data_IF_448785160401
#
_entry.id   IF_448785160401
#
_cell.length_a   1.000
_cell.length_b   1.000
_cell.length_c   1.000
_cell.angle_alpha   90.00
_cell.angle_beta   90.00
_cell.angle_gamma   90.00
#
_symmetry.space_group_name_H-M   'P 1'
#
loop_
_entity.id
_entity.type
_entity.pdbx_description
1 polymer ?
#
# COMPACT_ATOMS: atom_id res chain seq x y z
N UNK A 1 -19.95 -3.20 -7.93
CA UNK A 1 -18.43 -3.11 -8.14
C UNK A 1 -18.55 -1.88 -9.02
N UNK A 2 -18.13 -0.91 -9.12
CA UNK A 2 -18.54 0.36 -10.32
C UNK A 2 -17.74 0.29 -11.23
N UNK A 3 -17.74 0.74 -12.41
CA UNK A 3 -17.72 0.22 -13.72
C UNK A 3 -16.45 1.47 -13.78
N UNK A 4 -16.02 2.27 -13.47
CA UNK A 4 -14.90 2.85 -13.30
C UNK A 4 -13.60 2.05 -12.44
N UNK A 5 -14.24 1.39 -11.54
CA UNK A 5 -12.73 0.51 -10.55
C UNK A 5 -12.84 -1.06 -11.45
N UNK A 6 -13.72 -1.62 -12.30
CA UNK A 6 -13.68 -2.62 -13.45
C UNK A 6 -12.37 -2.20 -14.59
N UNK A 7 -12.58 -0.73 -15.09
CA UNK A 7 -12.33 -0.08 -16.13
C UNK A 7 -10.50 -0.14 -15.32
N UNK A 8 -10.34 0.47 -14.42
CA UNK A 8 -8.98 0.60 -13.70
C UNK A 8 -8.02 -0.64 -12.96
N UNK A 9 -8.58 -1.61 -12.87
CA UNK A 9 -8.49 -2.89 -12.38
C UNK A 9 -7.96 -3.20 -13.70
N UNK A 10 -8.53 -3.47 -14.75
CA UNK A 10 -8.17 -4.15 -16.14
C UNK A 10 -7.17 -3.38 -17.40
N UNK A 11 -7.02 -2.24 -16.39
CA UNK A 11 -5.66 -1.33 -16.99
C UNK A 11 -4.79 -1.76 -16.13
N UNK A 12 -4.73 -2.04 -14.91
CA UNK A 12 -3.48 -2.00 -14.10
C UNK A 12 -3.06 -3.20 -14.68
N UNK A 13 -3.65 -4.44 -14.71
CA UNK A 13 -3.49 -5.66 -15.51
C UNK A 13 -2.39 -5.58 -16.61
N UNK A 14 -3.28 -4.80 -17.70
CA UNK A 14 -2.46 -4.92 -18.31
C UNK A 14 -1.51 -4.18 -18.81
N UNK A 15 -1.17 -3.31 -17.90
CA UNK A 15 -0.02 -2.57 -17.60
C UNK A 15 0.82 -3.69 -17.01
N UNK A 16 0.45 -4.47 -15.56
CA UNK A 16 1.50 -5.01 -15.13
C UNK A 16 1.91 -6.30 -15.71
N UNK A 17 0.69 -7.10 -16.78
CA UNK A 17 1.23 -8.20 -17.10
C UNK A 17 1.87 -8.02 -18.37
N UNK A 18 1.03 -7.21 -19.78
CA UNK A 18 1.49 -7.09 -20.73
C UNK A 18 2.75 -6.29 -20.98
N UNK A 19 2.66 -4.86 -20.65
CA UNK A 19 4.05 -3.79 -20.29
C UNK A 19 5.21 -3.96 -20.18
N UNK A 20 4.48 -4.78 -18.72
CA UNK A 20 6.28 -5.43 -18.06
C UNK A 20 6.93 -6.84 -18.59
N UNK A 21 6.11 -7.15 -19.14
CA UNK A 21 6.65 -8.36 -20.06
C UNK A 21 7.31 -8.61 -20.87
N UNK A 22 6.52 -7.51 -21.89
CA UNK A 22 7.64 -6.84 -23.36
C UNK A 22 8.70 -6.06 -22.57
N UNK A 23 8.72 -5.51 -21.97
CA UNK A 23 9.75 -5.19 -21.14
C UNK A 23 10.79 -5.54 -20.92
N UNK A 24 10.68 -6.68 -20.13
CA UNK A 24 11.44 -7.21 -19.30
C UNK A 24 12.15 -8.36 -20.63
N UNK A 25 11.43 -8.86 -21.70
CA UNK A 25 11.63 -9.68 -22.99
C UNK A 25 12.68 -8.48 -23.84
N UNK A 26 12.32 -7.65 -23.88
CA UNK A 26 13.48 -6.15 -24.33
C UNK A 26 14.94 -6.43 -23.52
N UNK A 27 14.50 -6.31 -22.15
CA UNK A 27 15.81 -6.19 -21.67
C UNK A 27 16.48 -7.44 -21.55
N UNK A 28 16.16 -8.94 -21.90
CA UNK A 28 16.80 -10.18 -22.21
C UNK A 28 17.43 -10.04 -23.47
N UNK A 29 17.03 -9.55 -24.25
CA UNK A 29 17.47 -9.67 -25.72
C UNK A 29 18.48 -8.36 -25.51
N UNK A 30 18.75 -7.46 -24.73
CA UNK A 30 19.38 -6.39 -24.78
C UNK A 30 20.62 -6.91 -23.76
N UNK A 31 20.55 -7.93 -23.44
CA UNK A 31 21.61 -8.75 -22.63
C UNK A 31 22.16 -9.95 -23.24
N UNK A 32 21.24 -10.08 -24.36
CA UNK A 32 21.91 -11.08 -25.20
C UNK A 32 22.95 -10.76 -26.07
N UNK A 33 22.20 -9.80 -26.77
CA UNK A 33 23.04 -8.69 -27.70
C UNK A 33 24.46 -8.07 -27.35
N UNK A 34 24.20 -7.55 -25.99
CA UNK A 34 25.67 -7.36 -25.28
C UNK A 34 26.80 -8.48 -24.83
N UNK A 35 26.34 -9.82 -24.60
CA UNK A 35 27.22 -10.84 -24.49
C UNK A 35 27.65 -11.37 -26.43
N UNK A 36 27.25 -11.36 -27.18
CA UNK A 36 27.30 -11.76 -28.72
C UNK A 36 28.48 -10.70 -29.09
N UNK A 37 28.10 -9.39 -28.54
CA UNK A 37 29.33 -8.13 -29.63
C UNK A 37 30.07 -7.96 -28.09
N UNK A 38 29.81 -8.42 -27.40
CA UNK A 38 31.23 -8.15 -26.32
C UNK A 38 32.53 -7.74 -26.82
N UNK A 39 32.94 -8.61 -27.44
CA UNK A 39 34.54 -8.78 -28.06
C UNK A 39 34.74 -8.00 -29.20
N UNK A 40 33.43 -7.80 -30.63
CA UNK A 40 33.40 -6.77 -31.36
C UNK A 40 33.03 -5.64 -31.39
N UNK A 41 32.88 -4.95 -30.33
CA UNK A 41 32.48 -3.95 -30.61
C UNK A 41 32.16 -3.26 -29.36
N UNK A 42 33.45 -3.05 -28.38
CA UNK A 42 33.22 -2.64 -26.77
C UNK A 42 32.61 -1.44 -26.51
N UNK A 43 32.57 -0.41 -27.44
CA UNK A 43 32.25 1.21 -27.61
C UNK A 43 30.23 0.84 -27.06
N UNK A 44 29.90 -0.38 -27.56
CA UNK A 44 28.15 -0.51 -27.17
C UNK A 44 28.09 -0.80 -25.86
N UNK A 45 29.09 -1.55 -25.58
CA UNK A 45 28.77 -2.03 -23.91
C UNK A 45 28.47 -1.27 -22.82
N UNK A 46 29.18 0.37 -23.19
CA UNK A 46 28.19 1.70 -22.24
C UNK A 46 26.84 1.89 -22.34
N UNK A 47 26.92 2.33 -23.61
CA UNK A 47 25.51 2.22 -24.23
C UNK A 47 24.38 1.23 -24.64
N UNK A 48 24.88 0.24 -24.13
CA UNK A 48 23.87 -0.99 -23.52
C UNK A 48 23.42 -1.04 -22.25
N UNK A 49 24.23 -0.55 -21.34
CA UNK A 49 24.57 -0.74 -20.09
C UNK A 49 23.08 0.82 -19.47
N UNK A 50 23.66 1.84 -20.09
CA UNK A 50 22.72 2.85 -20.01
C UNK A 50 21.30 2.77 -20.13
N UNK A 51 20.61 1.79 -21.67
CA UNK A 51 19.66 1.47 -21.80
C UNK A 51 18.94 0.40 -20.79
N UNK A 52 19.79 0.03 -20.68
CA UNK A 52 19.12 -1.37 -19.14
C UNK A 52 18.41 -0.65 -18.23
N UNK A 53 19.34 0.24 -17.79
CA UNK A 53 19.81 1.14 -16.66
C UNK A 53 17.61 1.69 -16.50
N UNK A 54 17.86 2.53 -17.66
CA UNK A 54 16.56 3.19 -18.86
C UNK A 54 15.09 2.40 -18.47
N UNK A 55 15.32 1.24 -19.05
CA UNK A 55 14.29 0.04 -18.98
C UNK A 55 13.86 -0.55 -17.43
N UNK A 56 15.25 -0.62 -16.55
CA UNK A 56 14.77 -1.28 -15.39
C UNK A 56 14.05 -0.19 -14.56
N UNK A 57 14.31 1.58 -14.72
CA UNK A 57 13.45 2.54 -14.35
C UNK A 57 11.84 2.80 -14.87
N UNK A 58 11.98 2.12 -16.32
CA UNK A 58 10.57 2.62 -16.64
C UNK A 58 9.50 1.21 -16.46
N UNK A 59 10.37 -0.24 -15.41
CA UNK A 59 9.68 -0.77 -15.38
C UNK A 59 9.01 -0.65 -14.11
N UNK A 60 10.15 0.07 -13.56
CA UNK A 60 9.87 0.20 -11.79
C UNK A 60 8.83 1.36 -11.95
N UNK A 61 8.51 2.20 -12.51
CA UNK A 61 7.79 3.64 -12.87
C UNK A 61 6.15 2.98 -13.13
N UNK A 62 6.33 2.00 -13.88
CA UNK A 62 5.17 1.17 -14.36
C UNK A 62 4.30 0.55 -13.13
N UNK A 63 5.29 -0.77 -12.21
CA UNK A 63 5.18 -0.94 -11.05
C UNK A 63 4.46 -0.23 -10.35
N UNK A 64 4.95 1.26 -9.74
CA UNK A 64 4.65 2.13 -9.11
C UNK A 64 3.20 2.86 -9.52
N UNK A 65 2.86 2.86 -10.70
CA UNK A 65 1.45 2.79 -11.18
C UNK A 65 0.44 2.28 -11.25
N UNK A 66 0.78 0.87 -11.32
CA UNK A 66 -0.27 -0.18 -11.07
C UNK A 66 -0.66 -0.35 -10.14
N UNK A 67 0.56 -0.42 -9.21
CA UNK A 67 0.22 -0.06 -7.60
C UNK A 67 -0.54 0.97 -7.17
N UNK A 68 -0.39 2.01 -7.62
CA UNK A 68 -1.52 3.07 -6.78
C UNK A 68 -2.44 2.75 -7.32
N UNK A 69 -2.69 2.53 -9.00
CA UNK A 69 -4.55 2.13 -9.86
C UNK A 69 -4.60 0.77 -8.66
N UNK A 70 -4.39 0.07 -8.31
CA UNK A 70 -4.77 -1.34 -7.92
C UNK A 70 -4.22 -2.19 -7.16
N UNK A 71 -3.68 -2.00 -5.47
CA UNK A 71 -2.82 -2.66 -4.60
C UNK A 71 -2.56 -4.68 -5.02
N UNK A 72 -2.49 -4.97 -6.17
CA UNK A 72 -2.85 -6.18 -6.40
C UNK A 72 -1.53 -7.07 -5.34
N UNK A 73 -0.55 -6.42 -4.69
CA UNK A 73 -0.19 -6.77 -3.80
C UNK A 73 -0.43 -7.60 -2.20
N UNK A 74 -1.69 -6.92 -1.74
CA UNK A 74 -2.90 -7.44 -1.01
C UNK A 74 -3.58 -8.30 -1.73
N UNK A 75 -3.79 -8.44 -2.69
CA UNK A 75 -4.42 -9.86 -3.61
C UNK A 75 -3.86 -11.01 -3.14
N UNK A 76 -2.97 -11.00 -3.78
CA UNK A 76 -1.81 -11.91 -3.77
C UNK A 76 -1.25 -12.24 -2.37
N UNK A 77 -0.69 -11.46 -1.63
CA UNK A 77 0.17 -11.89 -0.43
C UNK A 77 -0.48 -11.26 1.10
N UNK A 78 -1.80 -10.68 0.79
CA UNK A 78 -2.75 -10.20 1.83
C UNK A 78 -2.48 -9.09 2.41
N UNK A 79 -2.80 -8.88 3.52
CA UNK A 79 -2.61 -7.06 4.06
C UNK A 79 -1.16 -7.00 5.28
N UNK A 80 -1.15 -8.39 6.01
CA UNK A 80 0.44 -8.34 6.56
C UNK A 80 1.24 -7.79 6.01
N UNK A 81 1.57 -8.72 5.02
CA UNK A 81 2.75 -8.34 3.87
C UNK A 81 2.62 -7.74 3.15
N UNK A 82 1.91 -6.90 2.44
CA UNK A 82 1.52 -5.14 2.03
C UNK A 82 2.05 -4.49 2.61
N UNK A 83 2.07 -4.27 4.04
CA UNK A 83 2.15 -3.32 4.73
C UNK A 83 3.67 -3.63 5.24
N UNK A 84 4.72 -4.57 5.30
CA UNK A 84 5.76 -5.17 5.85
C UNK A 84 6.41 -4.50 4.50
N UNK A 85 5.93 -4.50 3.23
CA UNK A 85 6.87 -4.44 2.21
C UNK A 85 6.48 -1.93 1.80
N UNK A 86 5.44 -2.03 2.31
CA UNK A 86 4.86 -0.79 2.18
C UNK A 86 5.98 0.13 3.45
N UNK A 87 6.44 -0.45 4.81
CA UNK A 87 7.21 0.54 5.67
C UNK A 87 8.81 -0.12 5.05
N UNK A 88 8.98 -1.17 4.73
CA UNK A 88 10.44 -1.35 3.95
C UNK A 88 10.68 0.03 2.98
N UNK A 89 9.72 0.02 2.18
CA UNK A 89 9.70 1.56 0.80
C UNK A 89 9.88 2.49 2.01
N UNK A 90 9.20 2.85 2.78
CA UNK A 90 8.97 4.21 3.54
C UNK A 90 10.26 4.21 4.71
N UNK A 91 10.74 2.80 5.14
CA UNK A 91 12.05 3.24 5.70
C UNK A 91 13.68 3.83 4.67
N UNK A 92 13.38 3.62 4.26
CA UNK A 92 14.48 3.84 2.91
C UNK A 92 14.48 5.48 3.18
N UNK A 93 13.93 6.02 3.26
CA UNK A 93 14.04 7.61 3.35
C UNK A 93 13.31 8.35 4.62
N UNK A 94 13.03 7.16 5.67
CA UNK A 94 12.93 7.63 6.82
C UNK A 94 14.51 7.55 7.70
N UNK A 95 14.73 8.55 8.95
CA UNK A 95 15.46 8.27 9.31
C UNK A 95 15.17 7.90 10.93
N UNK A 96 13.98 7.42 11.83
CA UNK A 96 13.71 7.15 12.59
C UNK A 96 12.86 5.64 13.00
N UNK A 97 12.04 5.49 13.07
CA UNK A 97 11.49 3.80 13.55
C UNK A 97 10.12 3.97 13.11
N UNK A 98 9.99 2.57 12.53
CA UNK A 98 8.57 2.23 12.25
C UNK A 98 8.62 1.04 12.64
N UNK A 99 7.29 0.51 13.31
CA UNK A 99 7.00 -0.52 13.68
C UNK A 99 5.21 -0.89 13.45
N UNK A 100 5.28 -2.04 13.04
CA UNK A 100 3.86 -3.01 12.77
C UNK A 100 3.64 -4.08 13.69
N UNK A 101 2.53 -3.72 14.01
CA UNK A 101 1.52 -4.96 15.09
C UNK A 101 0.58 -5.35 14.74
N UNK A 102 0.63 -6.68 13.74
CA UNK A 102 -0.65 -7.00 13.30
C UNK A 102 -1.04 -8.26 13.77
N UNK A 103 -1.96 -8.66 14.67
CA UNK A 103 -2.45 -9.33 14.79
C UNK A 103 -2.66 -10.57 13.55
N UNK A 104 -1.48 -11.73 14.13
CA UNK A 104 -1.44 -12.32 13.15
C UNK A 104 -2.69 -13.80 13.18
N UNK A 105 -3.62 -13.47 13.61
CA UNK A 105 -5.29 -14.66 13.71
C UNK A 105 -6.45 -13.15 12.87
N UNK A 106 -5.63 -11.84 12.52
CA UNK A 106 -6.52 -11.45 11.88
C UNK A 106 -7.10 -12.03 10.78
N UNK A 107 -8.31 -11.95 10.15
CA UNK A 107 -8.79 -12.53 8.40
C UNK A 107 -9.50 -11.04 8.43
N UNK A 108 -8.35 -10.11 7.44
CA UNK A 108 -9.09 -9.36 7.11
C UNK A 108 -9.77 -9.27 5.49
N UNK A 109 -11.07 -9.23 5.45
CA UNK A 109 -11.56 -9.48 3.98
C UNK A 109 -10.85 -8.27 2.86
N UNK A 110 -10.68 -8.78 1.40
CA UNK A 110 -9.71 -8.23 0.78
C UNK A 110 -10.05 -6.82 0.36
N UNK A 111 -11.44 -6.60 0.31
CA UNK A 111 -11.68 -5.06 -0.34
C UNK A 111 -11.49 -4.08 0.86
N UNK A 112 -11.67 -4.14 2.34
CA UNK A 112 -11.29 -3.76 3.25
C UNK A 112 -9.96 -3.83 3.52
N UNK A 113 -8.97 -5.05 3.09
CA UNK A 113 -7.82 -5.20 3.28
C UNK A 113 -7.07 -3.94 2.01
N UNK A 114 -7.19 -3.79 1.05
CA UNK A 114 -7.21 -2.91 -0.12
C UNK A 114 -7.45 -1.42 0.38
N UNK A 115 -8.74 -0.97 1.46
CA UNK A 115 -8.86 0.08 1.57
C UNK A 115 -7.78 0.75 2.68
N UNK A 116 -7.75 -0.49 3.82
CA UNK A 116 -6.81 -0.36 4.68
C UNK A 116 -5.22 0.20 4.49
N UNK A 117 -4.85 -0.49 3.42
CA UNK A 117 -3.71 -0.64 2.42
C UNK A 117 -3.38 0.92 2.08
N UNK A 118 -4.40 1.43 0.91
CA UNK A 118 -3.98 2.91 0.68
C UNK A 118 -4.41 3.89 1.96
N UNK A 119 -5.22 4.01 3.35
CA UNK A 119 -5.17 4.48 4.06
C UNK A 119 -3.99 4.40 5.15
N UNK A 120 -3.42 2.99 4.73
CA UNK A 120 -1.70 3.15 5.41
C UNK A 120 -0.72 3.94 4.72
N UNK A 121 -1.06 4.11 3.47
CA UNK A 121 0.32 4.44 2.41
C UNK A 121 0.01 6.84 2.97
N UNK A 122 -1.42 6.52 2.49
CA UNK A 122 -1.70 8.01 3.22
C UNK A 122 -1.03 8.58 4.43
N UNK A 123 -1.44 7.84 5.35
CA UNK A 123 -1.19 8.29 6.89
C UNK A 123 0.47 8.24 6.95
N UNK A 124 1.31 7.30 6.13
CA UNK A 124 2.43 7.19 6.95
C UNK A 124 3.06 8.51 6.01
N UNK A 125 2.52 8.54 4.56
CA UNK A 125 3.30 10.23 3.66
C UNK A 125 3.20 10.89 5.08
N UNK A 126 2.13 11.42 5.63
CA UNK A 126 1.35 12.55 6.06
C UNK A 126 2.45 12.75 7.63
N UNK A 127 2.58 11.28 8.58
CA UNK A 127 3.68 11.14 9.27
C UNK A 127 4.89 11.22 9.00
N UNK A 128 5.38 10.79 8.26
CA UNK A 128 7.18 11.35 8.06
C UNK A 128 7.13 12.71 7.75
N UNK A 129 6.24 13.22 7.19
CA UNK A 129 6.53 14.53 7.07
C UNK A 129 6.41 15.54 8.45
N UNK A 130 5.70 15.25 9.30
CA UNK A 130 5.58 16.08 10.42
C UNK A 130 6.42 16.49 11.05
N UNK A 131 7.23 17.37 11.55
CA UNK A 131 7.58 18.06 12.05
C UNK A 131 8.54 17.10 13.50
N UNK A 132 9.88 16.41 13.52
CA UNK A 132 9.99 16.05 14.61
C UNK A 132 10.10 14.69 14.60
N UNK A 133 9.29 14.24 13.65
CA UNK A 133 8.90 12.75 13.77
C UNK A 133 9.91 11.56 13.81
N UNK A 134 9.92 10.74 14.65
CA UNK A 134 10.86 10.00 14.65
C UNK A 134 10.96 8.65 15.37
N UNK A 135 9.50 8.71 15.17
CA UNK A 135 8.47 7.13 16.01
C UNK A 135 7.03 7.44 14.78
N UNK A 136 7.00 5.82 14.26
CA UNK A 136 5.35 5.77 13.38
C UNK A 136 4.92 4.26 14.08
N UNK A 137 4.48 4.32 14.47
CA UNK A 137 3.64 3.14 14.86
C UNK A 137 1.97 2.85 14.33
N UNK A 138 2.14 1.36 13.43
CA UNK A 138 1.31 0.75 13.19
C UNK A 138 0.09 -0.34 13.69
N UNK A 139 -0.95 -0.48 13.65
CA UNK A 139 -1.32 -1.53 14.60
C UNK A 139 -3.10 -1.78 13.31
N UNK A 140 -2.59 -3.18 13.49
CA UNK A 140 -3.96 -3.63 12.94
C UNK A 140 -4.74 -5.04 13.52
N UNK A 141 -5.62 -4.40 14.14
CA UNK A 141 -6.55 -5.41 15.12
C UNK A 141 -7.68 -5.78 14.90
N UNK A 142 -8.44 -6.64 15.80
CA UNK A 142 -9.60 -6.52 15.81
C UNK A 142 -9.85 -5.43 17.27
N UNK A 143 -10.86 -5.07 17.46
CA UNK A 143 -10.96 -4.14 18.63
C UNK A 143 -12.68 -4.04 19.08
N UNK A 144 -13.64 -4.18 19.91
CA UNK A 144 -14.86 -3.41 20.09
C UNK A 144 -15.93 -4.03 19.01
N UNK A 145 -15.73 -4.72 18.33
CA UNK A 145 -16.63 -5.46 17.02
C UNK A 145 -16.10 -5.08 15.54
N UNK A 146 -14.91 -4.58 15.52
CA UNK A 146 -14.60 -3.95 14.30
C UNK A 146 -13.27 -4.53 14.11
N UNK A 147 -12.82 -3.97 12.66
CA UNK A 147 -11.76 -4.31 11.95
C UNK A 147 -10.91 -2.24 12.42
N UNK A 148 -10.26 -2.60 13.11
CA UNK A 148 -9.55 -1.62 13.19
C UNK A 148 -7.92 -1.14 12.55
N UNK A 149 -7.43 -0.30 11.81
CA UNK A 149 -5.63 0.41 11.68
C UNK A 149 -5.62 1.10 11.89
N UNK A 150 -4.92 1.71 12.55
CA UNK A 150 -4.38 2.76 13.84
C UNK A 150 -2.84 3.07 13.24
N UNK A 151 -2.57 3.92 12.57
CA UNK A 151 -1.37 5.24 12.17
C UNK A 151 -1.49 6.27 13.30
N UNK A 152 0.11 6.35 14.48
CA UNK A 152 0.27 6.96 14.93
C UNK A 152 1.60 7.88 15.13
N UNK A 153 2.21 8.71 15.25
CA UNK A 153 3.49 8.94 14.96
C UNK A 153 3.76 10.33 16.23
N UNK A 154 4.72 10.42 16.52
CA UNK A 154 5.59 11.37 17.35
C UNK A 154 5.48 12.83 17.19
N UNK A 155 5.49 13.08 16.03
CA UNK A 155 5.97 14.27 15.29
C UNK A 155 4.90 15.47 15.88
N UNK A 156 5.28 16.92 15.67
CA UNK A 156 5.02 17.75 16.22
C UNK A 156 3.80 18.56 15.44
N UNK A 157 2.96 19.15 15.77
CA UNK A 157 1.74 19.42 15.06
C UNK A 157 2.40 20.63 14.60
N UNK A 158 2.98 20.71 13.16
CA UNK A 158 3.56 21.84 12.74
C UNK A 158 2.14 22.86 12.09
N UNK A 159 2.34 23.76 12.06
CA UNK A 159 1.23 24.39 11.17
C UNK A 159 0.86 23.91 9.40
N UNK A 160 -0.01 22.81 9.39
CA UNK A 160 -0.60 22.24 8.31
C UNK A 160 -0.84 22.79 7.30
N UNK A 161 -0.07 23.95 6.60
CA UNK A 161 -0.46 24.29 4.97
C UNK A 161 -0.32 23.03 3.92
N UNK A 162 0.24 22.30 4.21
CA UNK A 162 1.03 21.53 3.22
C UNK A 162 0.01 19.71 3.20
N UNK A 163 -0.59 19.77 3.99
CA UNK A 163 -1.39 18.60 4.16
C UNK A 163 -3.16 18.52 3.53
N UNK A 164 -3.68 19.51 3.03
CA UNK A 164 -4.66 19.41 2.59
C UNK A 164 -4.69 18.29 1.38
N UNK A 165 -4.01 17.79 0.98
CA UNK A 165 -4.14 16.59 -0.32
C UNK A 165 -3.99 15.07 0.25
N UNK A 166 -3.29 15.05 1.17
CA UNK A 166 -3.37 13.55 2.23
C UNK A 166 -4.50 13.28 2.82
N UNK A 167 -5.18 14.63 3.78
CA UNK A 167 -6.28 14.70 4.58
C UNK A 167 -7.19 14.16 3.41
N UNK A 168 -6.74 14.73 2.24
CA UNK A 168 -8.47 14.46 1.46
C UNK A 168 -8.34 12.83 0.76
N UNK A 169 -6.69 12.89 0.62
CA UNK A 169 -6.98 11.09 -0.10
C UNK A 169 -7.28 10.20 1.44
N UNK A 170 -7.22 10.32 2.57
CA UNK A 170 -7.55 9.63 3.83
C UNK A 170 -9.20 9.59 3.73
N UNK A 171 -10.14 10.93 3.59
CA UNK A 171 -11.10 10.96 3.63
C UNK A 171 -11.71 10.45 2.77
N UNK A 172 -11.24 10.42 1.34
CA UNK A 172 -12.05 9.79 -0.06
C UNK A 172 -12.04 8.07 0.07
N UNK A 173 -10.37 7.28 0.50
CA UNK A 173 -10.23 6.14 0.74
C UNK A 173 -11.24 5.57 1.38
N UNK A 174 -11.48 6.13 2.61
CA UNK A 174 -12.39 6.16 3.91
C UNK A 174 -13.68 6.19 3.36
N UNK A 175 -14.31 6.90 3.16
CA UNK A 175 -15.81 7.26 2.56
C UNK A 175 -15.91 6.16 1.51
N UNK A 176 -15.26 5.95 0.41
CA UNK A 176 -15.31 5.45 -0.69
C UNK A 176 -15.17 3.74 -0.10
N UNK A 177 -15.12 2.67 0.54
CA UNK A 177 -15.11 1.63 1.49
C UNK A 177 -16.02 1.63 2.67
N UNK A 178 -16.58 2.79 3.19
CA UNK A 178 -17.70 3.21 3.85
C UNK A 178 -16.62 2.98 5.22
N UNK A 179 -15.63 3.02 5.44
CA UNK A 179 -14.44 2.76 6.53
C UNK A 179 -14.91 4.36 7.70
N UNK A 180 -15.29 4.21 9.07
CA UNK A 180 -14.76 4.99 9.98
C UNK A 180 -13.11 5.79 10.07
N UNK A 181 -13.45 7.25 9.38
CA UNK A 181 -12.08 7.39 9.78
C UNK A 181 -12.11 8.28 11.01
N UNK A 182 -11.14 8.46 12.03
CA UNK A 182 -11.08 9.39 12.79
C UNK A 182 -9.52 9.43 13.29
N UNK A 183 -8.89 11.36 13.08
CA UNK A 183 -8.07 11.97 13.07
C UNK A 183 -7.98 12.18 15.00
N UNK A 184 -6.94 12.27 15.48
CA UNK A 184 -6.70 12.57 16.50
C UNK A 184 -4.99 12.95 16.64
N UNK A 185 -4.99 14.62 17.21
CA UNK A 185 -3.74 14.96 17.26
C UNK A 185 -3.89 15.26 18.92
N UNK A 186 -2.37 15.14 19.61
CA UNK A 186 -2.27 15.09 20.75
C UNK A 186 -1.50 16.36 20.94
N UNK A 187 -1.15 17.62 21.30
CA UNK A 187 -0.29 18.67 21.53
C UNK A 187 1.21 17.70 22.27
N UNK A 188 2.41 18.01 21.73
CA UNK A 188 3.69 17.63 22.54
C UNK A 188 3.19 15.94 22.26
N UNK A 189 2.34 14.88 21.67
CA UNK A 189 2.08 13.56 21.70
C UNK A 189 2.45 12.79 20.16
N UNK A 190 1.78 13.93 19.14
CA UNK A 190 2.05 13.29 17.74
C UNK A 190 0.82 13.54 17.11
N UNK A 191 0.13 13.01 16.26
CA UNK A 191 -0.86 12.68 15.54
C UNK A 191 -0.98 10.83 15.83
N UNK A 192 -2.77 10.35 15.93
CA UNK A 192 -3.38 9.54 15.83
C UNK A 192 -4.65 9.21 14.35
N UNK A 193 -4.66 8.69 13.41
CA UNK A 193 -5.30 8.30 12.30
C UNK A 193 -5.77 6.67 13.03
N UNK A 194 -7.12 7.00 13.09
CA UNK A 194 -7.75 5.69 13.34
C UNK A 194 -8.92 4.93 12.15
N UNK A 195 -8.64 4.19 11.08
CA UNK A 195 -9.89 3.78 10.66
C UNK A 195 -10.51 2.32 11.18
N UNK A 196 -11.93 2.51 11.27
CA UNK A 196 -12.53 1.59 11.69
C UNK A 196 -13.45 1.00 10.90
N UNK A 197 -13.98 -0.13 10.63
CA UNK A 197 -15.06 -0.85 9.63
C UNK A 197 -15.53 -2.07 10.86
N UNK A 198 -16.62 -2.20 11.21
CA UNK A 198 -17.52 -3.06 11.90
C UNK A 198 -17.35 -4.76 11.08
N UNK A 199 -17.28 -5.74 11.97
CA UNK A 199 -17.42 -6.85 11.68
C UNK A 199 -18.35 -7.53 11.39
N UNK A 200 -18.76 -8.10 10.20
CA UNK A 200 -20.20 -8.90 9.91
C UNK A 200 -20.55 -9.67 11.20
N UNK A 201 -21.82 -9.10 11.35
CA UNK A 201 -22.72 -9.90 12.21
C UNK A 201 -22.42 -11.66 12.21
N UNK A 202 -22.08 -12.12 12.87
CA UNK A 202 -22.25 -13.88 13.10
C UNK A 202 -23.01 -14.09 12.84
N UNK A 203 -23.28 -14.65 11.98
CA UNK A 203 -24.70 -15.42 11.15
C UNK A 203 -25.22 -16.44 12.58
N UNK A 204 -26.43 -15.97 13.15
CA UNK A 204 -27.54 -16.52 14.22
C UNK A 204 -27.61 -17.99 14.11
N UNK A 205 -26.94 -18.82 14.72
CA UNK A 205 -26.93 -20.18 14.79
C UNK A 205 -28.47 -19.87 15.07
N UNK A 206 -28.93 -20.83 13.86
CA UNK A 206 -30.46 -21.17 14.06
C UNK A 206 -30.68 -22.37 15.56
N UNK A 207 -31.35 -21.34 16.56
CA UNK A 207 -31.70 -21.84 17.67
C UNK A 207 -32.58 -23.42 16.59
N UNK A 208 -32.43 -24.26 16.85
CA UNK A 208 -33.08 -25.76 17.13
C UNK A 208 -33.80 -25.37 18.15
N UNK A 209 -35.29 -25.16 17.53
CA UNK A 209 -36.46 -25.33 18.55
C UNK A 209 -35.92 -26.90 18.39
N UNK A 210 -36.06 -27.94 19.38
CA UNK A 210 -36.62 -28.82 19.69
C UNK A 210 -37.91 -29.02 20.49
N UNK A 211 -39.03 -29.50 19.21
CA UNK A 211 -40.20 -30.08 19.06
C UNK A 211 -39.57 -31.33 20.07
N UNK A 212 -40.04 -31.02 21.52
CA UNK A 212 -40.23 -32.22 22.41
C UNK A 212 -41.89 -32.60 22.30
N UNK A 213 -41.99 -33.78 21.77
CA UNK A 213 -43.40 -34.52 22.28
C UNK A 213 -43.00 -35.76 23.05
#
# INVERSE_FOLDING_TARGET
MNEHEAVLSRVSRLLHDDVSQVLSAVGLQLDAMRMDFRDQAPGLEGRAAEIQELLEQAIGQLRDITNELNPSIVERAGLQFALDRLIGKVRAGFPGTLRLHFDASLRVPTVLAKAFYKISECALDLARRAPGCSLIDIHVKRAQGEYVLEVSDNGSVGSTAAAPLGQLLLDYYASKNHVTLRTERVMGRGSVIRASFPLPAAPLENATLGSGS
#
